data_IF_042308089553
#
_entry.id   IF_042308089553
#
_cell.length_a   1.000
_cell.length_b   1.000
_cell.length_c   1.000
_cell.angle_alpha   90.00
_cell.angle_beta   90.00
_cell.angle_gamma   90.00
#
_symmetry.space_group_name_H-M   'P 1'
#
loop_
_entity.id
_entity.type
_entity.pdbx_description
1 polymer ?
#
# COMPACT_ATOMS: atom_id res chain seq x y z
N UNK A 1 -21.43 -27.54 -26.44
CA UNK A 1 -20.95 -27.34 -27.75
C UNK A 1 -20.03 -26.75 -27.56
N UNK A 2 -18.50 -26.57 -27.54
CA UNK A 2 -17.33 -25.74 -27.27
C UNK A 2 -17.00 -25.26 -29.09
N UNK A 3 -17.48 -23.89 -29.14
CA UNK A 3 -17.10 -23.35 -31.11
C UNK A 3 -15.77 -22.98 -30.45
N UNK A 4 -14.85 -23.21 -31.10
CA UNK A 4 -13.51 -22.50 -31.02
C UNK A 4 -13.24 -21.43 -32.18
N UNK A 5 -12.98 -20.38 -31.85
CA UNK A 5 -12.57 -19.05 -33.04
C UNK A 5 -11.37 -18.84 -33.14
N UNK A 6 -10.39 -19.62 -33.78
CA UNK A 6 -8.72 -19.44 -33.69
C UNK A 6 -8.74 -18.10 -34.64
N UNK A 7 -8.31 -16.69 -34.20
CA UNK A 7 -7.80 -15.78 -34.87
C UNK A 7 -6.03 -15.89 -34.45
N UNK A 8 -5.47 -16.02 -35.98
CA UNK A 8 -3.80 -16.41 -35.24
C UNK A 8 -3.88 -14.61 -35.81
N UNK A 9 -2.58 -14.21 -35.45
CA UNK A 9 -1.45 -13.61 -35.48
C UNK A 9 -1.28 -12.61 -34.34
N UNK A 10 -0.44 -13.18 -33.27
CA UNK A 10 0.53 -12.79 -32.35
C UNK A 10 1.61 -13.73 -32.29
N UNK A 11 2.96 -13.96 -32.85
CA UNK A 11 3.66 -14.87 -32.20
C UNK A 11 5.06 -14.08 -31.64
N UNK A 12 5.42 -14.69 -30.24
CA UNK A 12 6.82 -14.69 -29.65
C UNK A 12 6.60 -13.37 -28.59
N UNK A 13 6.71 -13.55 -27.37
CA UNK A 13 7.26 -14.80 -26.18
C UNK A 13 6.53 -14.47 -25.17
N UNK A 14 6.66 -15.20 -24.51
CA UNK A 14 5.90 -15.24 -22.74
C UNK A 14 4.52 -15.74 -22.67
N UNK A 15 4.56 -16.55 -22.06
CA UNK A 15 3.27 -18.17 -21.64
C UNK A 15 3.03 -16.57 -20.16
N UNK A 16 1.82 -15.83 -20.40
CA UNK A 16 0.75 -15.47 -19.94
C UNK A 16 -0.01 -16.51 -19.56
N UNK A 17 0.26 -17.26 -18.04
CA UNK A 17 -1.46 -17.52 -18.03
C UNK A 17 -2.12 -16.68 -17.15
N UNK A 18 -3.31 -16.60 -17.66
CA UNK A 18 -4.40 -15.61 -17.37
C UNK A 18 -5.45 -16.46 -16.47
N UNK A 19 -5.47 -16.54 -15.28
CA UNK A 19 -5.90 -17.47 -13.99
C UNK A 19 -7.50 -16.27 -13.90
N UNK A 20 -8.21 -16.46 -14.46
CA UNK A 20 -9.71 -15.73 -13.91
C UNK A 20 -9.49 -16.52 -12.71
N UNK A 21 -9.28 -16.19 -11.77
CA UNK A 21 -9.58 -15.56 -10.22
C UNK A 21 -9.46 -14.71 -9.55
N UNK A 22 -10.76 -14.10 -8.83
CA UNK A 22 -11.00 -13.08 -8.34
C UNK A 22 -9.60 -12.62 -7.22
N UNK A 23 -8.42 -11.92 -7.41
CA UNK A 23 -7.60 -11.77 -6.28
C UNK A 23 -8.39 -11.09 -5.48
N UNK A 24 -8.09 -11.41 -3.91
CA UNK A 24 -8.81 -10.37 -2.71
C UNK A 24 -7.98 -9.62 -2.60
N UNK A 25 -8.69 -8.37 -3.10
CA UNK A 25 -8.03 -6.95 -3.67
C UNK A 25 -7.54 -6.94 -2.12
N UNK A 26 -6.25 -6.44 -1.84
CA UNK A 26 -5.85 -5.40 -0.37
C UNK A 26 -6.53 -4.10 0.07
N UNK A 27 -7.33 -3.54 -0.42
CA UNK A 27 -8.67 -2.64 -0.66
C UNK A 27 -9.65 -2.94 0.23
N UNK A 28 -10.18 -4.37 -0.12
CA UNK A 28 -11.73 -5.26 0.19
C UNK A 28 -11.19 -5.81 1.54
N UNK A 29 -10.18 -6.00 1.85
CA UNK A 29 -10.17 -6.57 3.36
C UNK A 29 -10.13 -5.32 4.44
N UNK A 30 -9.61 -3.81 4.26
CA UNK A 30 -9.64 -2.61 4.86
C UNK A 30 -11.23 -2.51 5.04
N UNK A 31 -11.89 -2.87 3.67
CA UNK A 31 -13.51 -2.51 4.03
C UNK A 31 -14.58 -3.20 4.98
N UNK A 32 -13.92 -4.23 5.74
CA UNK A 32 -14.80 -5.38 6.19
C UNK A 32 -14.44 -4.47 7.45
N UNK A 33 -16.00 -5.05 8.44
CA UNK A 33 -16.15 -4.39 10.23
C UNK A 33 -14.89 -5.06 10.77
N UNK A 34 -14.41 -4.73 11.87
CA UNK A 34 -13.84 -5.43 12.95
C UNK A 34 -14.82 -6.48 13.03
N UNK A 35 -14.10 -8.02 13.37
CA UNK A 35 -14.99 -8.92 13.79
C UNK A 35 -14.32 -9.48 14.68
N UNK A 36 -14.66 -9.90 15.92
CA UNK A 36 -14.31 -10.90 17.16
C UNK A 36 -14.19 -12.21 16.82
N UNK A 37 -15.24 -12.90 16.08
CA UNK A 37 -15.24 -14.23 16.19
C UNK A 37 -15.76 -14.87 16.67
N UNK A 38 -15.83 -16.26 16.80
CA UNK A 38 -16.80 -17.11 17.98
C UNK A 38 -16.29 -17.38 19.17
N UNK A 39 -14.81 -17.71 19.18
CA UNK A 39 -13.52 -17.98 20.00
C UNK A 39 -13.50 -17.05 21.18
N UNK A 40 -13.67 -17.80 22.32
CA UNK A 40 -13.70 -16.86 23.93
C UNK A 40 -12.25 -16.15 24.36
N UNK A 41 -11.30 -16.35 23.56
CA UNK A 41 -10.14 -15.47 23.94
C UNK A 41 -10.40 -14.24 24.21
N UNK A 42 -8.80 -13.38 24.58
CA UNK A 42 -9.03 -11.98 24.11
C UNK A 42 -7.52 -11.81 23.61
N UNK A 43 -7.41 -11.22 22.93
CA UNK A 43 -6.00 -10.64 21.79
C UNK A 43 -6.35 -8.93 21.26
N UNK A 44 -5.59 -8.31 21.70
CA UNK A 44 -5.67 -6.85 21.34
C UNK A 44 -4.89 -7.36 20.35
N UNK A 45 -5.88 -6.43 19.10
CA UNK A 45 -5.45 -6.70 17.78
C UNK A 45 -5.89 -5.14 16.94
N UNK A 46 -5.31 -5.13 15.82
CA UNK A 46 -5.41 -4.19 14.88
C UNK A 46 -6.57 -4.53 14.06
N UNK A 47 -7.54 -3.02 13.40
CA UNK A 47 -8.50 -3.32 12.73
C UNK A 47 -8.22 -2.06 11.89
N UNK A 48 -8.47 -1.70 10.26
CA UNK A 48 -8.77 -0.14 10.01
C UNK A 48 -10.26 -0.32 9.81
N UNK A 49 -9.89 1.13 10.63
CA UNK A 49 -11.52 1.60 10.56
C UNK A 49 -11.66 2.68 9.96
N UNK A 50 -12.59 2.29 8.75
CA UNK A 50 -12.82 3.21 7.54
C UNK A 50 -13.77 4.42 7.78
N UNK A 51 -14.71 4.60 9.15
CA UNK A 51 -15.01 5.75 9.04
C UNK A 51 -13.78 6.73 9.81
N UNK A 52 -13.13 6.56 10.48
CA UNK A 52 -12.09 7.35 11.35
C UNK A 52 -10.49 7.51 10.49
N UNK A 53 -10.61 6.82 9.24
CA UNK A 53 -9.21 6.21 8.75
C UNK A 53 -8.39 6.11 9.24
N UNK A 54 -8.52 5.73 10.70
CA UNK A 54 -7.07 4.86 11.54
C UNK A 54 -7.09 3.40 11.62
N UNK A 55 -6.44 3.15 11.96
CA UNK A 55 -6.13 1.46 12.51
C UNK A 55 -6.30 1.91 14.13
N UNK A 56 -7.25 0.92 14.78
CA UNK A 56 -7.91 0.87 15.98
C UNK A 56 -7.13 -0.32 16.41
N UNK A 57 -7.58 -0.62 17.85
CA UNK A 57 -7.47 -1.66 18.55
C UNK A 57 -8.89 -2.17 18.77
N UNK A 58 -9.12 -3.68 18.44
CA UNK A 58 -10.49 -4.41 19.33
C UNK A 58 -9.53 -5.31 19.82
N UNK A 59 -10.46 -6.45 20.62
CA UNK A 59 -10.99 -7.84 20.66
C UNK A 59 -10.81 -8.74 19.84
N UNK A 60 -9.92 -9.47 19.57
CA UNK A 60 -10.12 -10.76 18.56
C UNK A 60 -10.20 -11.98 19.71
N UNK A 61 -11.36 -12.74 19.01
CA UNK A 61 -11.70 -13.64 19.90
C UNK A 61 -10.76 -15.30 20.06
N UNK A 62 -9.49 -14.99 19.29
CA UNK A 62 -8.50 -16.01 18.16
C UNK A 62 -9.11 -17.15 17.25
N UNK A 63 -10.24 -17.06 16.92
CA UNK A 63 -10.90 -18.05 15.20
C UNK A 63 -11.62 -16.90 14.80
N UNK A 64 -11.21 -17.93 12.88
CA UNK A 64 -12.42 -17.11 12.41
C UNK A 64 -12.35 -15.53 11.58
N UNK A 65 -11.17 -15.20 11.61
CA UNK A 65 -11.24 -13.53 11.04
C UNK A 65 -11.08 -13.51 9.94
N UNK A 66 -12.00 -12.05 9.75
CA UNK A 66 -12.58 -11.79 8.65
C UNK A 66 -11.15 -11.06 7.60
N UNK A 67 -9.85 -11.13 8.49
CA UNK A 67 -8.89 -10.20 7.63
C UNK A 67 -8.45 -8.95 8.07
N UNK A 68 -9.79 -7.61 8.19
CA UNK A 68 -9.41 -7.04 8.84
C UNK A 68 -8.81 -6.81 10.04
N UNK A 69 -7.68 -7.30 10.33
CA UNK A 69 -7.24 -7.75 12.13
C UNK A 69 -5.67 -8.29 11.71
N UNK A 70 -4.68 -7.24 12.19
CA UNK A 70 -3.48 -7.11 12.23
C UNK A 70 -3.20 -6.99 13.51
N UNK A 71 -1.37 -7.55 13.84
CA UNK A 71 -0.76 -7.74 14.80
C UNK A 71 -0.30 -6.44 15.37
N UNK A 72 -0.10 -5.37 14.33
CA UNK A 72 0.36 -4.29 14.96
C UNK A 72 -0.02 -3.18 13.92
N UNK A 73 0.02 -2.02 14.95
CA UNK A 73 -0.40 -0.57 14.10
C UNK A 73 0.23 -0.54 12.74
N UNK A 74 1.62 -0.96 12.45
CA UNK A 74 2.48 -0.33 11.15
C UNK A 74 1.63 -1.87 10.69
N UNK A 75 1.61 -3.05 10.76
CA UNK A 75 0.95 -3.53 9.75
C UNK A 75 -0.17 -3.51 9.45
N UNK A 76 -1.27 -2.79 9.90
CA UNK A 76 -2.64 -2.85 10.02
C UNK A 76 -2.71 -1.23 8.67
N UNK A 77 -1.56 -0.51 8.98
CA UNK A 77 -1.25 0.86 8.61
C UNK A 77 -1.24 1.03 7.02
N UNK A 78 0.54 -0.37 7.14
CA UNK A 78 0.51 -0.25 5.46
C UNK A 78 0.20 -1.55 4.57
N UNK A 79 -1.11 -1.86 5.20
CA UNK A 79 -1.90 -2.33 4.26
C UNK A 79 -3.16 -1.81 3.87
N UNK A 80 -3.57 -0.88 5.11
CA UNK A 80 -5.40 -0.48 4.84
C UNK A 80 -5.28 0.99 4.69
N UNK A 81 -4.27 2.09 5.38
CA UNK A 81 -3.81 3.30 5.01
C UNK A 81 -2.76 3.47 4.32
N UNK A 82 -3.41 3.05 2.84
CA UNK A 82 -2.61 3.53 1.67
C UNK A 82 -1.47 2.99 1.43
N UNK A 83 -1.63 1.85 0.70
CA UNK A 83 -0.44 1.65 -0.59
C UNK A 83 -0.34 2.99 -0.69
N UNK A 84 0.93 3.73 -1.14
CA UNK A 84 1.98 3.13 -1.70
C UNK A 84 1.66 2.17 -3.08
N UNK A 85 0.62 2.72 -3.84
CA UNK A 85 0.11 2.16 -5.05
C UNK A 85 -0.36 3.52 -5.60
N UNK A 86 0.65 4.07 -6.20
CA UNK A 86 0.89 5.57 -6.18
C UNK A 86 1.87 6.17 -5.18
N UNK A 87 3.06 5.63 -4.53
CA UNK A 87 3.87 6.26 -3.78
C UNK A 87 5.06 6.66 -5.07
N UNK A 88 5.08 7.27 -6.08
CA UNK A 88 5.38 7.87 -6.95
C UNK A 88 6.78 8.43 -6.78
N UNK A 89 7.62 8.16 -6.87
CA UNK A 89 9.10 8.50 -6.40
C UNK A 89 9.52 9.50 -7.13
N UNK A 90 8.99 10.57 -6.67
CA UNK A 90 9.06 12.26 -6.89
C UNK A 90 10.91 12.59 -7.59
N UNK A 91 11.69 11.85 -6.61
CA UNK A 91 13.07 11.70 -7.29
C UNK A 91 13.40 11.28 -8.49
N UNK A 92 12.45 10.23 -8.78
CA UNK A 92 12.49 9.55 -10.14
C UNK A 92 12.47 10.55 -11.44
N UNK A 93 12.12 11.56 -11.23
CA UNK A 93 11.69 12.69 -12.21
C UNK A 93 12.28 13.95 -12.00
N UNK A 94 13.86 14.16 -12.57
CA UNK A 94 14.30 15.43 -12.77
C UNK A 94 14.69 16.22 -10.86
N UNK A 95 14.85 14.52 -10.43
CA UNK A 95 15.28 14.96 -8.95
C UNK A 95 14.06 15.44 -7.86
N UNK A 96 13.28 15.20 -8.11
CA UNK A 96 12.16 15.84 -7.84
C UNK A 96 12.19 17.27 -7.75
N UNK A 97 12.88 17.90 -8.93
CA UNK A 97 12.83 19.40 -8.67
C UNK A 97 14.11 19.90 -7.42
N UNK A 98 15.38 18.75 -7.04
CA UNK A 98 15.95 19.47 -5.76
C UNK A 98 17.05 19.78 -6.86
N UNK A 99 17.90 21.02 -6.40
CA UNK A 99 19.34 21.17 -6.66
C UNK A 99 20.36 20.57 -6.97
N UNK A 100 20.44 19.48 -5.00
CA UNK A 100 21.81 18.89 -4.74
C UNK A 100 20.71 17.36 -5.12
N UNK A 101 20.80 17.02 -3.50
CA UNK A 101 19.76 15.59 -3.54
C UNK A 101 18.61 15.51 -2.78
N UNK A 102 17.68 14.49 -3.65
CA UNK A 102 16.36 14.37 -3.27
C UNK A 102 16.30 13.05 -2.73
N UNK A 103 15.46 12.77 -1.79
CA UNK A 103 14.64 11.65 -0.72
C UNK A 103 13.48 11.27 -0.87
N UNK A 104 13.65 10.67 -1.14
CA UNK A 104 11.50 9.81 -1.40
C UNK A 104 11.42 9.61 -0.15
N UNK A 105 9.99 9.77 0.36
CA UNK A 105 9.41 9.33 1.64
C UNK A 105 8.19 8.88 1.39
N UNK A 106 8.00 8.18 2.35
CA UNK A 106 6.26 7.18 1.93
C UNK A 106 5.17 8.53 1.67
N UNK A 107 4.77 8.71 0.59
CA UNK A 107 3.58 9.65 0.20
C UNK A 107 4.43 11.22 -0.05
N UNK A 108 5.63 11.55 -0.42
CA UNK A 108 6.54 12.95 0.07
C UNK A 108 7.79 12.55 -0.51
N UNK A 109 8.61 13.66 -0.86
CA UNK A 109 9.96 13.67 -0.92
C UNK A 109 10.24 14.80 -0.19
N UNK A 110 11.75 14.97 -0.04
CA UNK A 110 12.08 16.43 0.63
C UNK A 110 13.73 16.60 -0.22
N UNK A 111 14.11 17.69 -0.28
CA UNK A 111 15.49 18.15 -0.47
C UNK A 111 16.36 17.90 0.41
N UNK A 112 17.50 17.82 -0.02
CA UNK A 112 18.56 18.32 1.03
C UNK A 112 20.05 18.82 0.10
N UNK A 113 20.93 19.38 1.18
CA UNK A 113 22.02 20.19 0.33
C UNK A 113 23.40 19.65 0.99
N UNK A 114 24.48 19.44 -0.03
CA UNK A 114 25.78 18.84 0.84
C UNK A 114 26.27 19.83 1.49
N UNK A 115 27.40 19.37 2.29
CA UNK A 115 28.17 20.18 3.51
C UNK A 115 28.52 22.20 3.12
N UNK A 116 28.16 22.70 3.62
CA UNK A 116 28.16 24.27 3.33
C UNK A 116 26.95 24.80 2.73
N UNK A 117 26.41 24.10 2.48
CA UNK A 117 25.02 24.86 1.64
C UNK A 117 23.60 24.33 3.07
N UNK A 118 23.13 25.55 2.94
CA UNK A 118 21.41 25.34 3.24
C UNK A 118 20.29 25.16 2.05
N UNK A 119 19.33 24.23 2.75
CA UNK A 119 17.81 24.24 1.70
C UNK A 119 17.25 25.78 1.94
N UNK A 120 17.33 26.41 0.69
CA UNK A 120 16.50 27.82 0.89
C UNK A 120 14.86 28.07 1.12
N UNK A 121 14.20 28.64 1.33
CA UNK A 121 12.97 28.65 1.82
C UNK A 121 12.17 28.11 0.47
N UNK A 122 12.56 27.78 -0.31
CA UNK A 122 11.63 26.72 -1.72
C UNK A 122 11.82 25.64 -1.49
N UNK A 123 12.35 25.07 -0.65
CA UNK A 123 12.46 23.85 0.03
C UNK A 123 13.47 22.94 -1.34
N UNK A 124 13.92 23.52 -2.49
CA UNK A 124 14.45 22.82 -3.00
C UNK A 124 15.95 23.84 -3.59
N UNK A 125 16.59 24.50 -3.61
CA UNK A 125 17.61 25.45 -3.66
C UNK A 125 18.71 24.81 -2.73
N UNK A 126 19.51 25.09 -2.84
CA UNK A 126 20.61 25.02 -2.09
C UNK A 126 21.49 26.17 -2.19
N UNK A 127 21.72 26.90 -0.76
CA UNK A 127 22.70 28.30 -0.98
C UNK A 127 23.24 28.51 -0.07
#
# INVERSE_FOLDING_TARGET
MIRFVADATVKRTGFRIKYYGKGISTSDICNRPKYTGDCRAGFDRWFYNTITRRCETFIYGGCNSNGNNFETEAECARQCQGRASGDFNECSRNNGGCDQACHNTLGSYFCSCWKGYRVAADQRTCE
#
